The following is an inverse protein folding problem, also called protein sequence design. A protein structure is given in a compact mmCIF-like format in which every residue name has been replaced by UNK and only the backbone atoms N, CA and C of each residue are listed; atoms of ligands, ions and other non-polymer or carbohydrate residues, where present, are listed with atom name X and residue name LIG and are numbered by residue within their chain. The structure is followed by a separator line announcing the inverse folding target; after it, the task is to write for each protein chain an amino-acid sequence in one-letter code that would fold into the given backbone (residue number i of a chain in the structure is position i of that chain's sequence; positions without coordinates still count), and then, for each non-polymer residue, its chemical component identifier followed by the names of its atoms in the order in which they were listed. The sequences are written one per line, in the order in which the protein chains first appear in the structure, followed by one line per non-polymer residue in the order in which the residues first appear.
data_IF_265340850156
#
_entry.id   IF_265340850156
#
_cell.length_a   1.000
_cell.length_b   1.000
_cell.length_c   1.000
_cell.angle_alpha   90.00
_cell.angle_beta   90.00
_cell.angle_gamma   90.00
#
_symmetry.space_group_name_H-M   'P 1'
#
loop_
_entity.id
_entity.type
_entity.pdbx_description
1 polymer ?
#
# COMPACT_ATOMS: atom_id res chain seq x y z
N UNK A 1 18.27 -11.01 4.94
CA UNK A 1 17.04 -10.57 5.74
C UNK A 1 17.79 -9.98 7.56
N UNK A 2 18.54 -10.89 8.25
CA UNK A 2 19.20 -10.46 9.68
C UNK A 2 19.70 -9.00 9.38
N UNK A 3 20.15 -8.70 8.69
CA UNK A 3 21.11 -7.45 8.62
C UNK A 3 20.00 -6.04 7.93
N UNK A 4 19.01 -6.52 7.46
CA UNK A 4 17.91 -5.46 7.23
C UNK A 4 17.49 -5.46 8.05
N UNK A 5 16.76 -6.44 8.96
CA UNK A 5 16.08 -5.79 10.51
C UNK A 5 16.63 -4.91 11.53
N UNK A 6 18.20 -5.28 11.31
CA UNK A 6 19.28 -4.08 12.29
C UNK A 6 18.97 -3.19 12.21
N UNK A 7 19.26 -2.89 10.42
CA UNK A 7 19.17 -1.45 9.98
C UNK A 7 17.85 -1.06 9.96
N UNK A 8 16.62 -1.60 9.77
CA UNK A 8 15.46 -1.31 10.09
C UNK A 8 14.95 -0.47 11.16
N UNK A 9 15.54 -1.66 12.35
CA UNK A 9 15.36 -1.03 13.63
C UNK A 9 16.68 0.52 14.40
N UNK A 10 17.82 0.21 13.44
CA UNK A 10 18.44 1.75 13.08
C UNK A 10 17.56 2.79 12.31
N UNK A 11 16.99 2.27 11.70
CA UNK A 11 16.53 3.46 11.20
C UNK A 11 15.28 4.00 11.78
N UNK A 12 14.37 3.33 12.69
CA UNK A 12 13.39 3.69 13.79
C UNK A 12 13.88 4.47 15.07
N UNK A 13 14.92 4.22 15.38
CA UNK A 13 16.39 4.96 16.40
C UNK A 13 16.29 6.25 16.14
N UNK A 14 16.38 6.72 14.60
CA UNK A 14 16.56 7.69 14.39
C UNK A 14 15.57 8.76 14.00
N UNK A 15 14.36 8.01 13.81
CA UNK A 15 12.90 8.46 13.68
C UNK A 15 12.56 8.90 15.14
N UNK A 16 12.72 8.21 16.07
CA UNK A 16 12.48 8.66 17.47
C UNK A 16 13.54 9.34 17.66
N UNK A 17 14.50 9.27 17.94
CA UNK A 17 15.43 10.51 18.17
C UNK A 17 15.08 12.23 17.54
N UNK A 18 14.45 12.13 16.56
CA UNK A 18 14.12 13.38 15.52
C UNK A 18 12.51 13.39 16.19
N UNK A 19 12.05 12.67 17.07
CA UNK A 19 11.18 13.13 17.50
C UNK A 19 9.48 12.80 16.76
N UNK A 20 9.90 12.11 15.24
CA UNK A 20 8.86 11.55 14.19
C UNK A 20 7.24 10.86 14.74
N UNK A 21 7.62 10.12 15.86
CA UNK A 21 6.85 9.18 16.78
C UNK A 21 6.21 10.21 17.67
N UNK A 22 6.53 10.91 18.04
CA UNK A 22 6.00 11.99 19.37
C UNK A 22 4.91 12.18 19.42
N UNK A 23 3.71 11.87 18.39
CA UNK A 23 2.68 12.34 18.14
C UNK A 23 1.53 11.10 18.88
N UNK A 24 2.43 9.80 18.92
CA UNK A 24 1.83 8.77 19.63
C UNK A 24 2.32 8.27 20.74
N UNK A 25 4.17 8.15 20.63
CA UNK A 25 4.40 8.37 21.84
C UNK A 25 5.13 9.56 22.42
N UNK A 26 4.33 10.06 22.93
CA UNK A 26 4.68 11.77 23.89
C UNK A 26 6.15 11.53 24.31
N UNK A 27 6.96 12.47 24.48
CA UNK A 27 8.02 12.03 25.23
C UNK A 27 7.28 13.22 26.97
N UNK A 28 7.27 12.24 28.07
CA UNK A 28 6.84 13.00 29.17
C UNK A 28 7.97 13.85 29.98
N UNK A 29 7.70 14.96 30.23
CA UNK A 29 8.81 15.77 31.23
C UNK A 29 8.47 15.66 32.33
N UNK A 30 9.83 16.17 33.43
CA UNK A 30 9.68 16.15 34.89
C UNK A 30 8.87 17.35 34.73
N UNK A 31 8.38 18.06 34.41
CA UNK A 31 7.41 19.38 34.55
C UNK A 31 6.34 19.19 33.67
N UNK A 32 5.90 18.08 33.06
CA UNK A 32 4.61 17.81 32.43
C UNK A 32 3.94 16.88 33.14
N UNK A 33 3.34 17.51 34.22
CA UNK A 33 2.61 16.98 35.40
C UNK A 33 0.74 16.43 35.14
N UNK A 34 0.90 16.61 33.68
CA UNK A 34 -0.73 16.16 33.41
C UNK A 34 -0.10 15.10 31.80
N UNK A 35 0.70 14.83 32.29
CA UNK A 35 1.23 13.67 30.49
C UNK A 35 0.74 12.98 30.88
N UNK A 36 0.37 11.76 30.08
CA UNK A 36 0.24 10.66 29.63
C UNK A 36 1.64 9.69 29.15
N UNK A 37 1.99 8.83 29.62
CA UNK A 37 2.96 7.70 29.75
C UNK A 37 2.11 6.92 28.39
N UNK A 38 2.95 7.12 27.20
CA UNK A 38 2.28 5.72 26.36
C UNK A 38 3.74 4.67 26.50
N UNK A 39 3.17 3.80 27.11
CA UNK A 39 4.12 2.61 26.65
C UNK A 39 4.36 2.04 25.15
N UNK A 40 5.50 2.00 24.68
CA UNK A 40 5.31 1.73 23.67
C UNK A 40 5.10 -0.11 22.81
N UNK A 41 5.50 -0.91 23.99
CA UNK A 41 5.10 -2.51 24.23
C UNK A 41 3.66 -2.38 24.21
N UNK A 42 2.74 -1.82 25.32
CA UNK A 42 1.59 -1.78 24.95
C UNK A 42 0.75 -1.46 23.33
N UNK A 43 1.24 -0.08 23.12
CA UNK A 43 1.15 -0.17 21.59
C UNK A 43 0.78 -0.49 20.65
N UNK A 44 2.14 -1.54 20.47
CA UNK A 44 2.55 -2.19 19.48
C UNK A 44 1.79 -3.25 19.67
N UNK A 45 1.64 -3.87 20.49
CA UNK A 45 0.62 -5.22 21.24
C UNK A 45 -0.50 -4.94 20.97
N UNK A 46 -1.25 -3.84 20.87
CA UNK A 46 -2.84 -3.19 20.88
C UNK A 46 -2.69 -3.07 18.88
N UNK A 47 -1.96 -3.18 18.51
CA UNK A 47 -1.79 -2.71 16.93
C UNK A 47 -1.53 -4.18 16.43
N UNK A 48 -1.03 -4.83 16.82
CA UNK A 48 -0.07 -5.96 16.00
C UNK A 48 -1.05 -7.52 16.56
N UNK A 49 -1.79 -6.71 17.75
CA UNK A 49 -1.67 -8.72 18.57
C UNK A 49 -0.39 -9.41 19.07
N UNK A 50 0.54 -8.86 18.76
CA UNK A 50 2.23 -9.75 19.08
C UNK A 50 2.85 -9.11 20.33
N UNK A 51 2.55 -9.55 21.39
CA UNK A 51 3.16 -8.68 22.68
C UNK A 51 5.36 -8.92 22.57
N UNK A 52 5.57 -7.96 23.25
CA UNK A 52 6.85 -7.83 23.83
C UNK A 52 8.04 -7.34 22.57
N UNK A 53 7.13 -7.00 21.64
CA UNK A 53 7.93 -6.15 20.51
C UNK A 53 8.85 -4.45 20.86
N UNK A 54 9.27 -4.52 22.08
CA UNK A 54 9.45 -3.24 22.71
C UNK A 54 10.49 -3.92 23.87
N UNK A 55 11.49 -2.96 24.19
CA UNK A 55 12.14 -2.59 23.00
C UNK A 55 12.66 -3.02 21.92
N UNK A 56 12.87 -2.51 20.83
CA UNK A 56 12.64 -3.75 19.35
C UNK A 56 14.37 -4.04 18.87
N UNK A 57 14.14 -5.61 19.29
CA UNK A 57 14.81 -6.77 19.03
C UNK A 57 14.81 -7.35 17.66
N UNK A 58 15.99 -7.05 16.75
CA UNK A 58 15.47 -7.71 15.31
C UNK A 58 15.70 -9.09 15.28
N UNK A 59 16.71 -9.63 15.81
CA UNK A 59 16.59 -11.39 16.18
C UNK A 59 15.39 -11.58 16.48
N UNK A 60 14.45 -11.36 17.12
CA UNK A 60 13.80 -12.32 17.21
C UNK A 60 12.46 -12.10 16.54
N UNK A 61 12.40 -11.30 15.44
CA UNK A 61 11.29 -11.14 14.65
C UNK A 61 11.73 -12.42 13.80
N UNK A 62 9.98 -12.70 13.55
CA UNK A 62 9.43 -13.13 12.08
C UNK A 62 9.62 -12.37 10.79
N UNK A 63 9.32 -13.07 9.67
CA UNK A 63 9.01 -12.01 8.31
C UNK A 63 7.94 -11.45 8.65
N UNK A 64 6.67 -11.67 8.86
CA UNK A 64 5.47 -11.21 8.85
C UNK A 64 5.19 -9.81 9.88
N UNK A 65 5.87 -10.27 11.28
CA UNK A 65 6.32 -9.40 12.45
C UNK A 65 7.15 -8.03 11.64
N UNK A 66 7.98 -8.37 11.24
CA UNK A 66 9.05 -7.25 10.68
C UNK A 66 8.14 -6.46 9.55
N UNK A 67 7.15 -7.03 8.85
CA UNK A 67 7.00 -6.22 7.63
C UNK A 67 5.18 -5.72 8.30
N UNK A 68 4.92 -6.16 9.13
CA UNK A 68 3.75 -5.57 10.57
C UNK A 68 4.17 -4.12 11.23
N UNK A 69 5.77 -4.60 11.46
CA UNK A 69 6.47 -3.29 12.19
C UNK A 69 6.42 -2.50 11.10
N UNK A 70 6.61 -2.56 10.06
CA UNK A 70 7.41 -1.37 8.97
C UNK A 70 6.05 -0.47 8.78
N UNK A 71 4.95 -1.47 8.57
CA UNK A 71 3.93 -0.89 8.39
C UNK A 71 2.91 0.13 9.64
N UNK A 72 2.97 -0.46 10.86
CA UNK A 72 2.48 0.55 11.87
C UNK A 72 3.07 1.59 12.31
N UNK A 73 4.59 1.56 12.67
CA UNK A 73 5.49 3.12 12.63
C UNK A 73 5.09 3.57 11.31
N UNK A 74 4.93 3.13 9.95
CA UNK A 74 4.53 4.03 8.99
C UNK A 74 3.13 4.76 9.86
N UNK A 75 2.25 4.22 10.07
CA UNK A 75 1.12 4.66 10.73
C UNK A 75 1.42 5.81 11.89
N UNK A 76 2.54 5.64 12.99
CA UNK A 76 2.52 6.75 13.74
C UNK A 76 3.51 7.78 13.31
N UNK A 77 4.09 7.31 12.00
CA UNK A 77 5.17 8.61 11.56
C UNK A 77 4.18 10.14 11.43
N UNK A 78 4.48 11.07 11.79
CA UNK A 78 4.53 11.93 11.67
C UNK A 78 5.66 13.66 12.04
N UNK A 79 5.74 14.37 11.13
CA UNK A 79 7.34 15.13 11.19
C UNK A 79 7.17 16.77 12.45
N UNK A 80 7.53 16.47 13.31
CA UNK A 80 7.49 17.86 14.10
C UNK A 80 7.65 18.93 12.94
N UNK A 81 7.34 19.94 13.88
CA UNK A 81 7.60 21.22 13.06
C UNK A 81 7.84 21.98 13.89
N UNK A 82 7.94 21.85 15.62
CA UNK A 82 8.28 22.49 16.27
C UNK A 82 9.08 21.73 17.70
N UNK A 83 10.66 22.48 17.82
CA UNK A 83 11.66 21.74 18.58
C UNK A 83 11.77 22.32 19.84
N UNK A 84 11.99 22.29 20.96
CA UNK A 84 12.73 22.63 22.33
C UNK A 84 13.42 21.73 23.17
N UNK A 85 14.62 22.43 23.34
CA UNK A 85 15.53 22.23 24.43
C UNK A 85 15.29 21.85 25.79
N UNK A 86 15.18 21.17 26.52
CA UNK A 86 14.83 20.98 27.77
C UNK A 86 16.16 20.50 28.68
N UNK A 87 17.04 21.17 29.03
CA UNK A 87 18.19 20.25 29.52
C UNK A 87 18.31 20.54 31.18
N UNK A 88 17.37 20.98 31.86
CA UNK A 88 16.99 20.51 33.21
C UNK A 88 16.90 18.72 33.41
N UNK A 89 17.29 18.13 34.36
CA UNK A 89 17.17 16.84 34.28
C UNK A 89 17.62 15.52 33.31
N UNK A 90 18.70 16.16 32.67
CA UNK A 90 18.66 15.34 31.18
C UNK A 90 16.99 15.09 30.36
N UNK A 91 16.02 15.85 30.52
CA UNK A 91 15.16 16.25 29.50
C UNK A 91 15.47 15.31 28.42
N UNK A 92 16.22 16.58 27.51
CA UNK A 92 16.63 16.24 26.16
C UNK A 92 15.58 17.45 25.26
N UNK A 93 15.14 16.86 24.05
CA UNK A 93 14.33 17.71 23.14
C UNK A 93 12.88 17.50 23.62
N UNK A 94 12.06 18.43 23.19
CA UNK A 94 10.97 17.78 23.42
C UNK A 94 10.19 18.68 21.51
N UNK A 95 9.34 17.65 21.16
CA UNK A 95 8.80 18.28 19.74
C UNK A 95 7.17 18.35 19.95
N UNK A 96 6.87 19.14 19.11
CA UNK A 96 5.02 19.36 18.99
C UNK A 96 5.42 19.71 17.59
N UNK A 97 4.06 20.46 17.45
CA UNK A 97 3.27 20.25 16.33
C UNK A 97 3.19 19.75 15.05
N UNK A 98 2.82 18.65 15.22
CA UNK A 98 3.43 17.59 14.08
C UNK A 98 2.48 17.72 12.98
N UNK A 99 2.89 17.42 11.68
CA UNK A 99 2.56 17.01 10.20
C UNK A 99 2.63 15.98 9.89
N UNK A 100 1.59 15.11 9.50
CA UNK A 100 1.25 13.47 9.63
C UNK A 100 2.01 13.32 8.45
N UNK A 101 1.24 13.97 7.34
CA UNK A 101 1.01 13.99 5.68
C UNK A 101 2.75 13.63 5.24
N UNK A 102 3.63 14.60 5.92
CA UNK A 102 4.95 14.59 5.72
C UNK A 102 5.37 13.76 6.25
N UNK A 103 5.40 13.98 7.60
CA UNK A 103 6.01 12.52 8.33
C UNK A 103 6.27 11.30 7.76
N UNK A 104 4.76 11.14 7.39
CA UNK A 104 4.24 9.02 6.70
C UNK A 104 4.97 9.20 5.42
N UNK A 105 5.31 10.51 4.53
CA UNK A 105 6.04 10.34 3.28
C UNK A 105 7.33 10.57 3.36
N UNK A 106 7.92 10.87 4.22
CA UNK A 106 9.44 10.98 4.51
C UNK A 106 9.86 9.63 4.97
N UNK A 107 8.23 8.84 5.89
CA UNK A 107 8.84 7.12 6.17
C UNK A 107 8.65 6.48 5.30
N UNK A 108 8.11 6.49 4.32
CA UNK A 108 7.86 5.75 3.37
C UNK A 108 8.48 5.91 2.25
N UNK A 109 9.05 6.76 2.02
CA UNK A 109 10.84 7.08 1.22
C UNK A 109 11.89 6.45 1.90
N UNK A 110 11.94 6.47 3.19
CA UNK A 110 13.41 6.07 4.03
C UNK A 110 13.39 4.75 4.11
N UNK A 111 12.34 4.04 4.25
CA UNK A 111 11.93 2.81 4.38
C UNK A 111 12.08 1.81 2.69
N UNK A 112 11.69 2.78 1.58
CA UNK A 112 11.16 1.77 0.07
C UNK A 112 12.79 1.85 -0.05
N UNK A 113 13.59 3.13 0.30
CA UNK A 113 15.22 2.96 -0.17
C UNK A 113 15.89 1.86 0.72
N UNK A 114 15.40 1.59 1.97
CA UNK A 114 16.31 0.09 2.56
C UNK A 114 15.69 -0.75 2.19
N UNK A 115 14.55 -1.27 1.65
CA UNK A 115 14.03 -2.76 1.46
C UNK A 115 14.63 -2.81 -0.41
N UNK A 116 14.49 -1.57 -0.65
CA UNK A 116 15.66 -1.89 -2.23
C UNK A 116 16.76 -2.37 -2.16
N UNK A 117 17.28 -1.22 -1.04
CA UNK A 117 18.95 -2.01 -1.32
C UNK A 117 19.01 -3.18 -0.63
N UNK A 118 18.10 -3.65 0.54
CA UNK A 118 18.22 -5.11 0.68
C UNK A 118 18.16 -5.93 -0.24
N UNK A 119 17.38 -6.24 -0.54
CA UNK A 119 16.92 -6.99 -2.18
C UNK A 119 15.54 -7.17 -2.40
N UNK A 120 14.49 -6.66 -0.75
CA UNK A 120 13.45 -7.15 -1.21
C UNK A 120 12.10 -6.42 -2.14
N UNK A 121 11.43 -7.65 -2.54
CA UNK A 121 10.74 -7.21 -3.78
C UNK A 121 9.05 -6.29 -3.21
N UNK A 122 9.55 -5.71 -2.14
CA UNK A 122 8.22 -4.68 -1.44
C UNK A 122 8.62 -3.53 -0.98
N UNK A 123 7.51 -2.59 -1.31
CA UNK A 123 7.34 -1.54 -0.91
C UNK A 123 6.66 -1.09 -0.31
N UNK A 124 6.69 0.29 0.41
CA UNK A 124 5.46 1.23 1.36
C UNK A 124 4.83 1.52 -0.11
N UNK A 125 3.87 1.11 -0.21
CA UNK A 125 2.55 2.00 -1.30
C UNK A 125 2.33 3.35 -1.00
N UNK A 126 2.59 4.03 -2.11
CA UNK A 126 2.73 6.26 -2.08
C UNK A 126 1.29 6.55 -2.77
N UNK A 127 0.27 5.62 -2.79
CA UNK A 127 -0.99 6.30 -3.44
C UNK A 127 -1.63 4.89 -3.67
N UNK A 128 -3.11 5.76 -3.79
CA UNK A 128 -4.29 4.83 -3.64
C UNK A 128 -4.57 4.29 -1.96
N UNK A 129 -5.55 3.82 -1.76
CA UNK A 129 -6.42 3.17 -0.71
C UNK A 129 -5.47 2.37 0.48
N UNK A 130 -4.18 2.29 -0.08
CA UNK A 130 -3.68 1.04 0.70
C UNK A 130 -2.22 1.68 0.72
N UNK A 131 -2.65 3.31 0.70
CA UNK A 131 -1.17 4.22 1.25
C UNK A 131 -0.10 3.88 2.68
N UNK A 132 0.99 3.32 2.74
CA UNK A 132 1.35 2.81 3.60
C UNK A 132 1.27 1.27 4.50
N UNK A 133 0.67 0.59 3.21
CA UNK A 133 0.94 -0.45 3.28
C UNK A 133 2.15 -1.48 2.22
N UNK A 134 2.39 -2.54 2.96
CA UNK A 134 3.67 -2.97 1.97
C UNK A 134 2.87 -3.73 0.84
N UNK A 135 3.33 -4.00 -0.36
CA UNK A 135 3.00 -3.71 -1.33
C UNK A 135 4.09 -4.23 -2.44
N UNK A 136 4.03 -5.42 -3.42
CA UNK A 136 4.76 -5.97 -4.46
C UNK A 136 5.53 -4.97 -5.32
N UNK A 137 6.65 -4.79 -5.09
CA UNK A 137 7.44 -3.86 -6.40
C UNK A 137 7.08 -4.79 -7.88
N UNK A 138 6.99 -3.85 -8.94
CA UNK A 138 6.80 -3.94 -10.07
C UNK A 138 7.80 -2.74 -10.72
N UNK A 139 8.14 -3.70 -12.05
CA UNK A 139 8.86 -2.76 -13.11
C UNK A 139 8.01 -1.27 -13.73
N UNK A 140 8.84 -0.26 -13.77
CA UNK A 140 8.73 1.15 -14.26
C UNK A 140 7.25 1.25 -15.05
N UNK A 141 7.02 0.65 -15.91
CA UNK A 141 6.29 0.66 -16.59
C UNK A 141 4.60 0.37 -16.46
N UNK A 142 4.48 -0.55 -14.58
CA UNK A 142 3.72 -1.11 -14.65
C UNK A 142 3.31 0.05 -13.46
N UNK A 143 4.16 -0.04 -12.86
CA UNK A 143 4.26 1.54 -11.72
C UNK A 143 3.24 2.59 -12.76
N UNK A 144 4.01 2.62 -13.54
CA UNK A 144 3.24 4.08 -14.27
C UNK A 144 2.34 3.98 -14.29
N UNK A 145 1.54 2.63 -14.74
CA UNK A 145 0.10 2.38 -15.25
C UNK A 145 -0.20 2.48 -14.22
N UNK A 146 -0.18 1.84 -12.84
CA UNK A 146 -0.97 1.99 -11.87
C UNK A 146 -0.95 3.15 -11.48
N UNK A 147 -0.51 4.13 -11.58
CA UNK A 147 -0.20 5.95 -10.94
C UNK A 147 -1.40 6.41 -11.88
N UNK A 148 -1.17 6.11 -13.54
CA UNK A 148 -2.62 6.70 -14.61
C UNK A 148 -3.93 5.92 -13.87
N UNK A 149 -4.06 4.70 -14.29
CA UNK A 149 -5.13 4.50 -13.20
C UNK A 149 -5.72 4.97 -12.15
N UNK A 150 -4.63 5.11 -10.97
CA UNK A 150 -5.10 6.06 -10.02
C UNK A 150 -5.87 7.36 -10.28
N UNK A 151 -5.96 7.92 -11.46
CA UNK A 151 -6.47 9.22 -12.11
C UNK A 151 -7.49 9.10 -12.46
N UNK A 152 -8.28 7.81 -12.80
CA UNK A 152 -9.48 7.68 -13.07
C UNK A 152 -10.27 8.82 -12.65
N UNK A 153 -11.03 9.93 -13.55
CA UNK A 153 -12.23 10.71 -13.61
C UNK A 153 -13.22 10.71 -12.26
N UNK A 154 -13.81 9.24 -13.22
CA UNK A 154 -15.60 8.90 -12.96
C UNK A 154 -14.91 8.78 -11.33
N UNK A 155 -15.65 9.09 -9.77
CA UNK A 155 -15.70 8.96 -9.10
C UNK A 155 -15.90 7.85 -8.54
N UNK A 156 -16.96 6.86 -9.38
CA UNK A 156 -17.72 5.32 -8.73
C UNK A 156 -16.33 4.18 -9.17
N UNK A 157 -16.09 4.54 -10.83
CA UNK A 157 -15.06 3.85 -11.33
C UNK A 157 -13.48 4.02 -10.43
N UNK A 158 -13.29 5.45 -10.13
CA UNK A 158 -12.09 5.43 -9.77
C UNK A 158 -11.54 4.45 -7.99
N UNK A 159 -13.04 4.78 -7.04
CA UNK A 159 -12.98 3.99 -6.09
C UNK A 159 -12.63 2.43 -6.49
N UNK A 160 -13.35 1.76 -7.68
CA UNK A 160 -13.03 0.34 -7.83
C UNK A 160 -11.82 0.20 -8.35
N UNK A 161 -11.14 0.89 -8.92
CA UNK A 161 -9.84 0.73 -9.40
C UNK A 161 -8.72 0.89 -8.93
N UNK A 162 -9.19 1.55 -7.60
CA UNK A 162 -8.06 1.44 -6.07
C UNK A 162 -8.35 0.53 -5.58
N UNK A 163 -9.51 -0.06 -5.55
CA UNK A 163 -9.70 -1.20 -4.47
C UNK A 163 -9.44 -2.52 -5.40
N UNK A 164 -9.75 -2.71 -6.70
CA UNK A 164 -9.12 -3.99 -7.37
C UNK A 164 -7.06 -3.61 -7.37
N UNK A 165 -6.58 -2.50 -7.65
CA UNK A 165 -5.01 -2.32 -7.67
C UNK A 165 -4.91 -2.80 -5.96
N UNK A 166 -5.33 -2.07 -5.09
CA UNK A 166 -5.18 -2.83 -3.62
C UNK A 166 -4.85 -4.28 -2.93
N UNK A 167 -6.08 -4.67 -3.91
CA UNK A 167 -6.21 -6.49 -3.35
C UNK A 167 -5.05 -7.14 -4.40
N UNK A 168 -5.10 -7.02 -5.38
CA UNK A 168 -3.62 -7.64 -6.48
C UNK A 168 -2.67 -7.50 -5.62
N UNK A 169 -2.07 -6.05 -5.44
CA UNK A 169 -0.79 -5.97 -4.80
C UNK A 169 -0.12 -6.01 -3.60
N UNK A 170 -1.18 -6.12 -2.82
CA UNK A 170 -0.96 -6.22 -1.23
C UNK A 170 -0.14 -7.13 -0.73
N UNK A 171 0.98 -7.12 0.16
CA UNK A 171 1.79 -8.15 0.03
C UNK A 171 1.72 -9.95 0.46
N UNK A 172 -0.05 -9.51 1.19
CA UNK A 172 -0.65 -11.28 1.53
C UNK A 172 -1.80 -11.42 0.89
N UNK A 173 -1.79 -10.93 -0.57
CA UNK A 173 -2.69 -10.99 -1.70
C UNK A 173 -2.35 -12.67 -2.06
N UNK A 174 -3.49 -13.33 -1.92
CA UNK A 174 -4.24 -14.55 -1.98
C UNK A 174 -4.54 -14.59 -3.25
N UNK A 175 -4.35 -15.69 -4.21
CA UNK A 175 -5.51 -16.35 -5.72
C UNK A 175 -6.96 -15.75 -5.28
N UNK A 176 -7.57 -15.62 -4.17
CA UNK A 176 -8.83 -15.28 -4.19
C UNK A 176 -8.73 -13.26 -3.89
N UNK A 177 -8.05 -12.95 -3.88
CA UNK A 177 -8.13 -10.88 -3.94
C UNK A 177 -7.70 -10.67 -5.29
N UNK A 178 -6.71 -11.82 -5.90
CA UNK A 178 -6.40 -11.44 -7.15
C UNK A 178 -7.47 -11.76 -7.88
N UNK A 179 -8.47 -12.52 -8.08
CA UNK A 179 -9.20 -13.14 -8.36
C UNK A 179 -10.34 -11.87 -8.54
N UNK A 180 -10.36 -11.55 -7.06
CA UNK A 180 -11.82 -10.42 -6.65
C UNK A 180 -10.96 -9.43 -7.90
N UNK A 181 -9.78 -9.30 -7.66
CA UNK A 181 -9.56 -7.86 -8.10
C UNK A 181 -9.75 -7.52 -9.67
N UNK A 182 -9.29 -8.49 -10.36
CA UNK A 182 -9.23 -9.10 -12.00
C UNK A 182 -11.50 -8.90 -12.60
N UNK A 183 -11.87 -9.42 -11.30
CA UNK A 183 -13.31 -9.73 -11.79
C UNK A 183 -14.25 -7.91 -11.36
N UNK A 184 -13.49 -7.22 -10.43
CA UNK A 184 -13.87 -5.56 -10.22
C UNK A 184 -13.86 -4.96 -11.54
N UNK A 185 -12.50 -5.42 -12.02
CA UNK A 185 -11.82 -4.59 -13.08
C UNK A 185 -12.65 -4.91 -14.64
N UNK A 186 -13.14 -6.35 -14.78
CA UNK A 186 -14.00 -6.89 -15.83
C UNK A 186 -15.39 -6.33 -15.31
N UNK A 187 -15.84 -6.18 -14.43
CA UNK A 187 -16.82 -5.16 -14.44
C UNK A 187 -17.19 -3.88 -15.15
N UNK A 188 -15.64 -3.13 -14.76
CA UNK A 188 -15.51 -1.73 -15.43
C UNK A 188 -15.33 -1.83 -16.86
N UNK A 189 -14.59 -2.50 -17.09
CA UNK A 189 -14.84 -2.95 -18.38
C UNK A 189 -15.72 -3.48 -19.71
N UNK A 190 -16.97 -3.93 -18.76
CA UNK A 190 -18.64 -4.71 -19.42
C UNK A 190 -19.09 -2.99 -19.32
N UNK A 191 -18.81 -2.52 -18.75
CA UNK A 191 -19.60 -1.22 -18.35
C UNK A 191 -19.30 -0.14 -20.01
N UNK A 192 -18.09 -0.67 -20.31
CA UNK A 192 -17.10 0.32 -20.94
C UNK A 192 -17.93 -0.17 -22.39
N UNK A 193 -18.37 -1.79 -22.29
CA UNK A 193 -18.05 -2.44 -23.84
C UNK A 193 -18.58 -1.79 -24.99
N UNK A 194 -19.49 -1.08 -24.90
CA UNK A 194 -20.20 -0.40 -26.64
C UNK A 194 -18.50 1.23 -26.88
N UNK A 195 -18.12 1.12 -25.78
CA UNK A 195 -16.77 2.56 -26.32
C UNK A 195 -15.60 1.51 -26.46
N UNK A 196 -15.86 0.05 -26.35
CA UNK A 196 -14.15 -0.76 -26.35
C UNK A 196 -14.94 -1.32 -27.42
N UNK A 197 -15.91 -1.98 -27.74
CA UNK A 197 -16.37 -2.36 -29.49
C UNK A 197 -16.50 -1.61 -30.76
N UNK A 198 -16.72 0.08 -30.38
CA UNK A 198 -17.08 0.98 -30.90
C UNK A 198 -15.17 1.81 -31.46
N UNK A 199 -14.28 1.54 -30.61
CA UNK A 199 -12.91 2.06 -30.78
C UNK A 199 -11.97 0.65 -30.74
N UNK A 200 -11.86 -0.14 -30.51
CA UNK A 200 -11.32 -1.09 -30.49
C UNK A 200 -11.57 -2.40 -31.55
N UNK A 201 -12.70 -2.55 -31.74
CA UNK A 201 -13.12 -3.07 -32.49
C UNK A 201 -13.84 -4.78 -31.85
N UNK A 202 -15.21 -5.22 -32.81
CA UNK A 202 -15.71 -6.15 -31.94
C UNK A 202 -15.31 -7.62 -31.63
N UNK A 203 -14.38 -7.83 -32.45
CA UNK A 203 -13.39 -9.29 -32.41
C UNK A 203 -12.33 -9.01 -31.12
N UNK A 204 -11.96 -7.86 -31.29
CA UNK A 204 -10.81 -7.41 -29.77
C UNK A 204 -11.46 -7.39 -28.51
N UNK A 205 -13.29 -6.75 -28.60
CA UNK A 205 -14.04 -6.78 -27.71
C UNK A 205 -14.35 -8.21 -27.07
N UNK A 206 -14.50 -9.25 -28.32
CA UNK A 206 -14.81 -10.53 -27.91
C UNK A 206 -13.84 -11.35 -27.61
N UNK A 207 -12.88 -10.96 -27.82
CA UNK A 207 -11.37 -11.60 -27.17
C UNK A 207 -10.97 -11.17 -26.02
N UNK A 208 -11.33 -10.15 -25.58
CA UNK A 208 -11.17 -9.23 -24.36
C UNK A 208 -12.09 -10.14 -23.15
N UNK A 209 -13.71 -10.35 -23.69
CA UNK A 209 -14.26 -11.00 -22.40
C UNK A 209 -14.42 -13.09 -22.54
N UNK A 210 -13.69 -13.13 -23.76
CA UNK A 210 -13.66 -14.35 -24.18
C UNK A 210 -12.73 -14.77 -22.89
N UNK A 211 -11.74 -14.05 -22.67
CA UNK A 211 -10.73 -14.77 -21.49
C UNK A 211 -11.63 -14.77 -20.25
N UNK A 212 -12.31 -13.59 -19.81
CA UNK A 212 -12.99 -13.73 -18.53
C UNK A 212 -13.68 -15.08 -18.46
N UNK A 213 -14.61 -15.61 -19.16
CA UNK A 213 -15.01 -16.22 -19.20
C UNK A 213 -14.02 -17.35 -19.30
N UNK A 214 -13.16 -18.02 -20.33
CA UNK A 214 -12.26 -19.26 -20.46
C UNK A 214 -11.70 -19.48 -19.26
N UNK A 215 -11.16 -18.71 -17.93
CA UNK A 215 -10.49 -18.99 -17.03
C UNK A 215 -10.98 -18.95 -15.86
N UNK A 216 -12.85 -19.11 -15.83
CA UNK A 216 -13.78 -19.46 -14.86
C UNK A 216 -13.75 -17.81 -14.21
N UNK A 217 -13.36 -17.03 -14.53
CA UNK A 217 -13.49 -15.72 -13.73
C UNK A 217 -14.87 -15.18 -13.19
N UNK A 218 -15.61 -15.50 -14.40
CA UNK A 218 -17.23 -14.72 -13.83
C UNK A 218 -17.86 -15.92 -13.54
N UNK A 219 -18.12 -17.47 -13.64
CA UNK A 219 -18.72 -18.29 -13.18
C UNK A 219 -18.11 -19.22 -13.17
N UNK A 220 -17.84 -19.92 -11.93
CA UNK A 220 -17.49 -21.46 -11.53
C UNK A 220 -18.74 -22.71 -11.99
N UNK A 221 -18.14 -22.95 -13.06
CA UNK A 221 -19.27 -23.50 -13.80
C UNK A 221 -18.18 -25.36 -13.89
N UNK A 222 -18.71 -26.35 -13.49
CA UNK A 222 -18.39 -27.53 -14.06
C UNK A 222 -17.97 -27.57 -15.60
N UNK A 223 -16.58 -28.05 -15.71
CA UNK A 223 -16.21 -28.14 -17.51
C UNK A 223 -15.28 -26.69 -17.72
N UNK A 224 -15.19 -25.46 -17.11
CA UNK A 224 -14.29 -24.41 -17.47
C UNK A 224 -12.96 -25.10 -16.73
N UNK A 225 -11.95 -24.31 -17.21
CA UNK A 225 -10.56 -24.81 -16.44
C UNK A 225 -10.02 -24.43 -15.67
N UNK A 226 -10.39 -24.41 -14.01
CA UNK A 226 -9.94 -23.94 -12.87
C UNK A 226 -8.87 -24.04 -12.27
N UNK A 227 -7.98 -25.02 -13.08
CA UNK A 227 -6.37 -25.30 -12.67
C UNK A 227 -5.35 -24.70 -13.69
N UNK A 228 -5.93 -23.10 -13.62
CA UNK A 228 -4.76 -22.28 -14.16
C UNK A 228 -3.70 -21.99 -13.19
N UNK A 229 -2.13 -21.71 -13.82
CA UNK A 229 -1.34 -21.37 -12.78
C UNK A 229 -1.96 -19.49 -12.05
N UNK A 230 -1.52 -19.24 -10.92
CA UNK A 230 -1.92 -18.13 -10.67
C UNK A 230 -1.22 -17.19 -10.90
N UNK A 231 -0.28 -16.93 -12.20
CA UNK A 231 0.59 -16.08 -13.13
C UNK A 231 -0.09 -15.64 -14.53
N UNK A 232 -1.40 -16.47 -14.47
CA UNK A 232 -2.60 -16.17 -15.48
C UNK A 232 -3.53 -14.95 -14.97
N UNK A 233 -3.45 -15.07 -13.42
CA UNK A 233 -4.18 -14.07 -12.74
C UNK A 233 -3.64 -12.44 -12.74
N UNK A 234 -2.45 -12.71 -12.69
CA UNK A 234 -1.30 -11.69 -13.10
C UNK A 234 -1.28 -10.86 -14.61
N UNK A 235 -1.00 -11.86 -15.12
CA UNK A 235 -1.21 -11.27 -16.50
C UNK A 235 -2.61 -10.56 -17.24
N UNK A 236 -3.70 -11.32 -16.39
CA UNK A 236 -5.02 -11.17 -16.75
C UNK A 236 -5.81 -9.38 -15.83
N UNK A 237 -4.87 -9.26 -14.83
CA UNK A 237 -5.21 -8.15 -14.02
C UNK A 237 -4.45 -6.56 -14.94
N UNK A 238 -3.22 -7.18 -15.22
CA UNK A 238 -2.58 -6.38 -16.05
C UNK A 238 -3.07 -5.64 -17.20
N UNK A 239 -3.59 -6.44 -18.08
CA UNK A 239 -4.23 -6.45 -18.97
C UNK A 239 -5.40 -5.48 -19.31
N UNK A 240 -6.47 -6.07 -18.03
CA UNK A 240 -7.65 -5.25 -18.19
C UNK A 240 -7.47 -4.04 -16.92
N UNK A 241 -6.02 -3.83 -16.30
CA UNK A 241 -5.84 -2.51 -15.89
C UNK A 241 -5.52 -1.56 -17.01
N UNK A 242 -5.04 -2.01 -17.75
CA UNK A 242 -4.50 -1.38 -19.29
C UNK A 242 -5.97 -0.50 -20.00
N UNK A 243 -6.53 -2.04 -20.04
CA UNK A 243 -7.86 -1.60 -20.91
C UNK A 243 -8.39 -0.33 -20.24
N UNK A 244 -8.51 -0.40 -18.90
CA UNK A 244 -9.15 0.62 -17.91
C UNK A 244 -8.77 1.79 -18.10
N UNK A 245 -7.59 1.93 -17.70
CA UNK A 245 -7.01 3.24 -18.27
C UNK A 245 -6.54 3.64 -19.74
N UNK A 246 -6.57 3.01 -20.20
CA UNK A 246 -7.21 3.16 -22.24
C UNK A 246 -8.19 3.90 -22.02
N UNK A 247 -9.61 3.20 -21.48
CA UNK A 247 -10.70 3.95 -21.94
C UNK A 247 -11.36 4.74 -21.27
N UNK A 248 -10.25 5.10 -20.25
CA UNK A 248 -10.29 6.55 -19.43
C UNK A 248 -9.63 7.79 -20.01
N UNK A 249 -8.49 7.80 -21.27
CA UNK A 249 -8.11 8.63 -21.80
C UNK A 249 -8.68 8.68 -23.16
N UNK A 250 -9.80 7.51 -23.83
CA UNK A 250 -10.74 7.37 -25.01
C UNK A 250 -11.97 8.34 -24.25
N UNK A 251 -12.94 8.35 -23.54
CA UNK A 251 -13.52 9.32 -22.95
C UNK A 251 -12.84 10.49 -22.75
N UNK A 252 -12.19 10.72 -22.61
CA UNK A 252 -11.05 12.10 -21.53
C UNK A 252 -11.01 12.77 -23.27
N UNK A 253 -10.60 12.23 -24.06
CA UNK A 253 -10.41 12.92 -25.76
C UNK A 253 -12.19 12.96 -26.48
N UNK A 254 -12.84 12.77 -25.74
CA UNK A 254 -14.12 12.18 -26.16
C UNK A 254 -14.91 13.59 -25.63
N UNK A 255 -14.74 14.16 -24.70
CA UNK A 255 -15.62 14.88 -24.42
C UNK A 255 -16.62 14.62 -23.63
N UNK A 256 -17.49 12.99 -23.93
CA UNK A 256 -18.14 12.67 -22.78
C UNK A 256 -17.69 11.92 -21.86
N UNK A 257 -17.90 13.06 -20.56
CA UNK A 257 -18.13 12.37 -19.75
C UNK A 257 -19.41 11.57 -19.24
N UNK A 258 -19.39 10.01 -18.85
CA UNK A 258 -20.56 9.35 -19.10
C UNK A 258 -21.65 10.32 -17.78
#
# INVERSE_FOLDING_TARGET
MPQLREDFAQLISVFLADGYFGRALPKICVDDHDGVEIDPNILLADRLGVPDLWPLRPGQWDTDTFYDLIEVFHDLAARPRKRHRHSWDNCGWHFGDFATDIGRAVYRWRVNELLAAGGIELRLAENGEDIGRLVRSVDDARTDLVRQALTTPEPDIAGRVQHAIALFRGRAATSHDKRSAVLTLAGILEERRELIREQIGSKDEGALFGIANGFAIRHQRRGQQADYDPAFLDWIFWWYLATVELTDRLLGRSGQTP
#
